data_IF_686609668618
#
_entry.id   IF_686609668618
#
_cell.length_a   1.000
_cell.length_b   1.000
_cell.length_c   1.000
_cell.angle_alpha   90.00
_cell.angle_beta   90.00
_cell.angle_gamma   90.00
#
_symmetry.space_group_name_H-M   'P 1'
#
loop_
_entity.id
_entity.type
_entity.pdbx_description
1 polymer ?
#
# COMPACT_ATOMS: atom_id res chain seq x y z
N UNK A 1 -4.85 25.25 10.59
CA UNK A 1 -5.79 24.31 9.67
C UNK A 1 -4.99 22.92 9.36
N UNK A 2 -5.65 22.37 9.46
CA UNK A 2 -5.57 20.57 9.50
C UNK A 2 -5.83 20.64 7.74
N UNK A 3 -4.55 20.41 6.76
CA UNK A 3 -4.48 19.65 5.62
C UNK A 3 -4.39 18.22 5.29
N UNK A 4 -4.63 17.73 6.42
CA UNK A 4 -4.95 16.33 6.56
C UNK A 4 -5.81 15.58 5.26
N UNK A 5 -5.35 14.59 4.54
CA UNK A 5 -6.48 14.06 3.59
C UNK A 5 -6.46 12.42 4.27
N UNK A 6 -7.85 11.55 4.15
CA UNK A 6 -7.66 10.36 4.64
C UNK A 6 -8.29 9.32 3.79
N UNK A 7 -7.72 8.53 3.23
CA UNK A 7 -8.45 7.82 2.58
C UNK A 7 -8.44 5.97 3.18
N UNK A 8 -9.61 5.13 2.17
CA UNK A 8 -9.21 3.75 3.18
C UNK A 8 -8.50 3.08 2.01
N UNK A 9 -7.69 1.63 2.45
CA UNK A 9 -7.47 1.27 1.60
C UNK A 9 -7.45 -0.22 1.79
N UNK A 10 -8.42 -0.68 1.11
CA UNK A 10 -9.11 -1.74 1.12
C UNK A 10 -8.28 -3.38 0.55
N UNK A 11 -8.67 -4.14 1.59
CA UNK A 11 -8.40 -5.71 1.37
C UNK A 11 -9.29 -5.91 0.05
N UNK A 12 -8.36 -7.42 -0.16
CA UNK A 12 -9.33 -8.07 -1.67
C UNK A 12 -8.94 -9.08 -1.08
N UNK A 13 -10.38 -10.20 -2.04
CA UNK A 13 -10.54 -11.30 -1.64
C UNK A 13 -10.58 -11.99 -3.05
N UNK A 14 -9.88 -13.16 -3.19
CA UNK A 14 -9.75 -14.00 -4.61
C UNK A 14 -11.15 -14.86 -4.63
N UNK A 15 -12.10 -14.84 -5.09
CA UNK A 15 -13.04 -15.62 -5.41
C UNK A 15 -12.82 -16.78 -6.26
N UNK A 16 -12.41 -16.78 -6.93
CA UNK A 16 -11.31 -17.79 -7.32
C UNK A 16 -10.12 -17.81 -7.81
N UNK A 17 -9.27 -18.60 -8.14
CA UNK A 17 -8.03 -18.75 -8.26
C UNK A 17 -7.59 -20.28 -9.16
N UNK A 18 -7.11 -19.77 -10.88
CA UNK A 18 -6.71 -21.09 -11.49
C UNK A 18 -5.33 -20.52 -12.02
N UNK A 19 -4.72 -21.60 -12.10
CA UNK A 19 -3.24 -21.87 -12.18
C UNK A 19 -3.37 -22.20 -13.54
N UNK A 20 -2.74 -21.54 -14.49
CA UNK A 20 -3.07 -22.40 -16.07
C UNK A 20 -1.74 -23.06 -16.59
N UNK A 21 -0.55 -22.39 -16.41
CA UNK A 21 0.29 -22.69 -17.13
C UNK A 21 1.48 -21.82 -16.74
N UNK A 22 2.64 -22.62 -16.52
CA UNK A 22 3.88 -22.07 -16.41
C UNK A 22 4.64 -21.68 -17.54
N UNK A 23 5.16 -20.15 -17.84
CA UNK A 23 5.32 -19.31 -18.62
C UNK A 23 7.19 -19.20 -18.43
N UNK A 24 7.84 -19.00 -19.64
CA UNK A 24 9.34 -19.47 -19.63
C UNK A 24 10.10 -18.42 -18.99
N UNK A 25 9.10 -16.75 -18.36
CA UNK A 25 10.01 -16.56 -17.17
C UNK A 25 9.83 -16.82 -15.78
N UNK A 26 9.34 -18.20 -16.01
CA UNK A 26 9.20 -18.52 -14.35
C UNK A 26 7.93 -18.75 -13.54
N UNK A 27 7.48 -17.36 -14.06
CA UNK A 27 5.79 -17.05 -13.77
C UNK A 27 4.38 -17.85 -14.62
N UNK A 28 3.53 -17.83 -13.51
CA UNK A 28 2.50 -18.47 -14.27
C UNK A 28 1.39 -17.85 -15.05
N UNK A 29 0.55 -18.32 -15.92
CA UNK A 29 -0.47 -17.92 -16.43
C UNK A 29 -1.59 -17.85 -15.00
N UNK A 30 -2.59 -16.79 -14.88
CA UNK A 30 -3.42 -17.52 -13.91
C UNK A 30 -4.82 -16.71 -14.49
N UNK A 31 -5.91 -17.04 -13.44
CA UNK A 31 -7.18 -16.87 -13.58
C UNK A 31 -7.50 -16.83 -12.64
N UNK A 32 -8.11 -15.52 -12.35
CA UNK A 32 -8.84 -15.05 -10.97
C UNK A 32 -9.87 -13.74 -10.82
N UNK A 33 -10.80 -14.18 -10.03
CA UNK A 33 -12.11 -13.30 -9.67
C UNK A 33 -11.27 -12.39 -8.54
N UNK A 34 -11.29 -11.30 -8.44
CA UNK A 34 -10.98 -10.26 -7.25
C UNK A 34 -12.18 -9.24 -6.92
N UNK A 35 -12.17 -9.68 -5.63
CA UNK A 35 -13.21 -8.02 -5.07
C UNK A 35 -12.92 -7.34 -3.87
N UNK A 36 -12.86 -6.03 -4.06
CA UNK A 36 -12.20 -5.41 -2.51
C UNK A 36 -13.60 -5.56 -1.47
N UNK A 37 -13.42 -5.29 -0.18
CA UNK A 37 -14.61 -5.79 0.82
C UNK A 37 -14.42 -4.86 1.81
N UNK A 38 -14.78 -4.50 2.49
CA UNK A 38 -14.70 -3.21 4.01
C UNK A 38 -13.91 -3.66 4.51
N UNK A 39 -12.69 -4.65 5.05
CA UNK A 39 -12.01 -4.65 5.58
C UNK A 39 -10.90 -3.69 5.20
N UNK A 40 -10.50 -2.58 5.72
CA UNK A 40 -9.95 -1.35 5.47
C UNK A 40 -8.49 -0.96 5.97
N UNK A 41 -7.34 -1.09 5.81
CA UNK A 41 -6.21 0.25 6.12
C UNK A 41 -6.19 1.55 6.44
N UNK A 42 -5.95 2.66 6.41
CA UNK A 42 -6.56 3.79 6.61
C UNK A 42 -5.41 5.01 6.38
N UNK A 43 -5.15 5.13 5.56
CA UNK A 43 -4.38 6.06 5.10
C UNK A 43 -4.47 7.59 5.24
N UNK A 44 -3.05 8.50 5.75
CA UNK A 44 -3.77 9.84 6.01
C UNK A 44 -2.50 10.45 5.81
N UNK A 45 -2.62 11.68 4.52
CA UNK A 45 -1.06 12.15 4.13
C UNK A 45 -1.59 13.61 4.33
N UNK A 46 -0.47 13.97 5.11
CA UNK A 46 -0.31 15.62 5.13
C UNK A 46 1.14 16.22 5.09
N UNK A 47 0.77 17.57 4.70
CA UNK A 47 1.90 18.35 4.76
C UNK A 47 3.41 18.45 6.24
N UNK A 48 4.21 18.06 5.63
CA UNK A 48 5.42 17.81 6.62
C UNK A 48 6.57 18.76 6.04
N UNK A 49 7.95 18.78 7.03
CA UNK A 49 8.83 19.18 6.51
C UNK A 49 9.86 18.21 5.63
N UNK A 50 9.57 17.31 6.47
CA UNK A 50 10.22 16.27 5.48
C UNK A 50 9.98 15.15 5.05
N UNK A 51 10.10 14.25 4.15
CA UNK A 51 9.04 12.71 3.73
C UNK A 51 9.29 11.66 5.18
N UNK A 52 8.16 11.45 5.36
CA UNK A 52 8.25 10.35 6.73
C UNK A 52 7.24 9.58 6.48
N UNK A 53 7.37 7.86 6.76
CA UNK A 53 5.80 7.21 6.68
C UNK A 53 6.07 6.28 7.96
N UNK A 54 4.98 6.46 8.98
CA UNK A 54 4.95 6.02 10.25
C UNK A 54 3.58 4.59 9.85
N UNK A 55 3.64 3.65 10.64
CA UNK A 55 2.83 2.77 10.82
C UNK A 55 2.30 2.62 12.13
N UNK A 56 0.87 2.30 12.25
CA UNK A 56 0.42 1.99 13.28
C UNK A 56 -0.60 1.15 13.64
N UNK A 57 -1.41 0.71 14.10
CA UNK A 57 -2.16 -0.18 14.43
C UNK A 57 -2.04 -1.34 14.95
N UNK A 58 -2.72 -2.21 15.18
CA UNK A 58 -2.59 -3.89 15.48
C UNK A 58 -2.03 -4.80 15.05
N UNK A 59 -1.57 -4.24 13.84
CA UNK A 59 -0.93 -5.05 12.57
C UNK A 59 0.39 -4.22 12.09
N UNK A 60 0.51 -3.46 12.61
CA UNK A 60 1.81 -2.61 12.03
C UNK A 60 3.14 -3.16 12.60
N UNK A 61 4.07 -3.64 10.96
CA UNK A 61 5.46 -3.94 11.44
C UNK A 61 5.54 -3.36 12.67
N UNK A 62 6.32 -4.76 13.33
CA UNK A 62 7.08 -4.53 14.83
C UNK A 62 8.18 -3.90 14.79
N UNK A 63 9.14 -4.01 14.02
CA UNK A 63 10.32 -3.61 13.61
C UNK A 63 10.85 -2.22 12.95
N UNK A 64 10.09 -1.61 12.61
CA UNK A 64 10.41 -0.45 12.20
C UNK A 64 11.66 -0.33 10.97
N UNK A 65 11.06 -1.85 9.92
CA UNK A 65 12.15 -1.81 9.14
C UNK A 65 11.47 -1.88 7.70
N UNK A 66 11.39 -0.13 7.43
CA UNK A 66 11.39 0.63 6.69
C UNK A 66 12.00 0.29 5.36
N UNK A 67 12.99 -0.15 5.38
CA UNK A 67 13.82 -0.46 4.02
C UNK A 67 13.23 -1.57 3.24
N UNK A 68 12.09 -2.17 3.34
CA UNK A 68 11.09 -2.78 2.69
C UNK A 68 9.79 -1.79 2.65
N UNK A 69 9.87 -1.06 2.96
CA UNK A 69 8.21 -0.18 2.76
C UNK A 69 7.92 0.01 1.30
N UNK A 70 7.14 -0.45 0.74
CA UNK A 70 6.18 -0.50 0.22
C UNK A 70 6.58 1.12 -0.95
N UNK A 71 6.00 1.97 -0.41
CA UNK A 71 6.01 3.31 -0.15
C UNK A 71 7.49 3.86 -0.49
N UNK A 72 8.55 3.67 0.30
CA UNK A 72 9.50 4.00 -0.40
C UNK A 72 10.28 3.64 -1.45
N UNK A 73 9.92 2.12 -1.58
CA UNK A 73 9.98 1.93 -2.96
C UNK A 73 9.53 2.17 -4.52
N UNK A 74 7.78 2.46 -4.51
CA UNK A 74 7.36 3.63 -5.60
C UNK A 74 7.98 4.77 -5.83
N UNK A 75 8.47 5.78 -4.88
CA UNK A 75 9.63 6.71 -5.29
C UNK A 75 11.04 6.55 -5.81
N UNK A 76 11.67 5.70 -5.51
CA UNK A 76 12.73 5.03 -5.73
C UNK A 76 12.72 4.41 -6.86
N UNK A 77 11.52 3.50 -6.95
CA UNK A 77 11.17 2.87 -8.62
C UNK A 77 10.91 3.92 -9.76
N UNK A 78 10.07 5.04 -9.57
CA UNK A 78 9.97 5.93 -10.13
C UNK A 78 10.81 7.46 -10.57
N UNK A 79 12.08 6.88 -9.44
CA UNK A 79 13.54 7.81 -9.70
C UNK A 79 12.61 9.31 -9.22
N UNK A 80 11.69 9.43 -8.18
CA UNK A 80 11.47 10.53 -7.87
C UNK A 80 11.79 11.19 -6.65
N UNK A 81 12.33 12.15 -6.23
CA UNK A 81 12.51 12.55 -4.82
C UNK A 81 11.26 12.88 -4.32
N UNK A 82 10.92 12.25 -2.87
CA UNK A 82 9.98 11.80 -1.98
C UNK A 82 9.71 13.72 -1.77
N UNK A 83 8.15 14.09 -2.25
CA UNK A 83 7.63 15.51 -1.57
C UNK A 83 8.05 15.86 -0.05
N UNK A 84 7.69 16.52 0.25
CA UNK A 84 7.44 17.01 1.89
C UNK A 84 6.35 16.51 2.33
N UNK A 85 5.93 15.22 2.20
CA UNK A 85 4.70 15.17 2.97
C UNK A 85 5.00 13.69 4.06
N UNK A 86 4.19 13.71 5.19
CA UNK A 86 3.96 12.63 5.86
C UNK A 86 2.61 11.54 5.79
N UNK A 87 2.80 10.24 5.46
CA UNK A 87 1.91 9.35 5.50
C UNK A 87 1.64 8.52 6.99
N UNK A 88 0.59 8.62 7.19
CA UNK A 88 0.10 7.46 8.58
C UNK A 88 -0.21 6.82 8.06
N UNK A 89 -0.06 4.96 8.13
CA UNK A 89 -0.88 4.18 7.89
C UNK A 89 -1.47 3.09 9.02
N UNK A 90 -2.72 3.10 8.88
CA UNK A 90 -3.59 2.40 10.38
C UNK A 90 -3.63 1.14 9.82
N UNK A 91 -2.86 0.24 9.88
CA UNK A 91 -2.96 -1.43 9.86
C UNK A 91 -4.11 -2.00 10.17
N UNK A 92 -4.95 -2.48 9.35
CA UNK A 92 -6.37 -3.02 10.27
C UNK A 92 -6.48 -4.31 9.75
N UNK A 93 -5.65 -5.05 8.88
CA UNK A 93 -5.51 -6.60 8.59
C UNK A 93 -3.90 -7.24 8.34
N UNK A 94 -3.92 -8.14 8.48
CA UNK A 94 -2.24 -8.61 7.96
C UNK A 94 -1.96 -8.27 6.73
N UNK A 95 -0.47 -7.98 6.34
CA UNK A 95 0.12 -7.37 5.48
C UNK A 95 0.20 -8.35 3.91
N UNK A 96 0.87 -9.46 4.79
CA UNK A 96 1.42 -10.86 4.41
C UNK A 96 0.08 -11.94 4.01
N UNK A 97 -0.90 -11.88 4.28
CA UNK A 97 -2.43 -12.50 4.49
C UNK A 97 -3.11 -13.00 3.02
N UNK A 98 -2.30 -12.56 1.96
CA UNK A 98 -3.39 -13.01 0.73
C UNK A 98 -3.91 -12.04 0.55
N UNK A 99 -3.98 -10.95 1.30
CA UNK A 99 -5.39 -9.72 1.49
C UNK A 99 -5.00 -8.33 0.29
N UNK A 100 -4.00 -8.29 -0.30
CA UNK A 100 -3.81 -7.25 -1.27
C UNK A 100 -2.96 -6.37 -0.52
N UNK A 101 -2.64 -6.33 1.31
CA UNK A 101 -2.15 -5.06 2.04
C UNK A 101 -1.50 -4.15 0.89
N UNK A 102 -0.17 -4.63 0.28
CA UNK A 102 1.16 -3.98 -0.26
C UNK A 102 0.56 -3.03 -1.22
N UNK A 103 -0.11 -4.06 -2.29
CA UNK A 103 -0.44 -3.21 -3.33
C UNK A 103 -1.74 -2.39 -3.44
N UNK A 104 -2.59 -2.77 -2.75
CA UNK A 104 -3.85 -1.77 -1.77
C UNK A 104 -3.00 -0.38 -1.58
N UNK A 105 -2.42 -0.32 -0.43
CA UNK A 105 -1.73 0.99 0.14
C UNK A 105 -0.53 1.59 -1.28
N UNK A 106 0.23 1.06 -1.79
CA UNK A 106 0.58 1.29 -2.72
C UNK A 106 -0.10 2.33 -3.56
N UNK A 107 -1.37 1.87 -4.13
CA UNK A 107 -2.12 2.41 -5.03
C UNK A 107 -3.00 3.57 -4.40
N UNK A 108 -3.33 3.66 -3.35
CA UNK A 108 -3.91 4.71 -2.43
C UNK A 108 -2.56 5.73 -1.86
N UNK A 109 -1.14 5.57 -1.70
CA UNK A 109 -0.34 5.63 -1.94
C UNK A 109 -0.12 7.05 -3.17
N UNK A 110 -0.36 6.52 -4.17
CA UNK A 110 -0.04 7.12 -5.20
C UNK A 110 -1.27 8.15 -5.90
N UNK A 111 -2.23 7.55 -5.47
CA UNK A 111 -3.65 8.46 -5.60
C UNK A 111 -3.34 9.55 -4.48
N UNK A 112 -3.22 9.81 -3.05
CA UNK A 112 -2.68 10.99 -2.19
C UNK A 112 -1.55 11.54 -2.39
N UNK A 113 -0.66 11.03 -3.28
CA UNK A 113 0.78 11.58 -3.20
C UNK A 113 0.34 12.74 -5.02
N UNK A 114 -0.42 12.07 -5.59
CA UNK A 114 -0.79 12.95 -6.54
C UNK A 114 -1.96 14.57 -6.52
N UNK A 115 -2.44 14.43 -5.27
CA UNK A 115 -3.46 15.67 -4.72
C UNK A 115 -2.30 16.60 -4.22
N UNK A 116 -0.65 16.02 -3.58
CA UNK A 116 -0.18 17.09 -3.12
C UNK A 116 1.21 17.64 -3.50
N UNK A 117 1.01 17.29 -5.31
CA UNK A 117 2.20 17.48 -5.69
C UNK A 117 1.66 18.71 -6.73
#
# INVERSE_FOLDING_TARGET
MDNSITEKSPAKINLFLKILNRREDNYHNIRTGITSINLCDEIEVKPSNQFNVEYKGAFAPKNNIFDDCIIKKIFSFLNISPPNISFSITKNFPYQAGLGSASSNAATVIKLSLIHI
#
